data_IF_683748348895
#
_entry.id   IF_683748348895
#
_cell.length_a   1.000
_cell.length_b   1.000
_cell.length_c   1.000
_cell.angle_alpha   90.00
_cell.angle_beta   90.00
_cell.angle_gamma   90.00
#
_symmetry.space_group_name_H-M   'P 1'
#
loop_
_entity.id
_entity.type
_entity.pdbx_description
1 polymer ?
#
# COMPACT_ATOMS: atom_id res chain seq x y z
N UNK A 1 -16.92 -14.66 4.39
CA UNK A 1 -15.26 -14.79 4.41
C UNK A 1 -14.75 -14.94 3.01
N UNK A 2 -14.74 -14.82 1.75
CA UNK A 2 -13.81 -15.73 0.85
C UNK A 2 -12.49 -16.11 1.41
N UNK A 3 -12.24 -17.29 0.91
CA UNK A 3 -10.78 -17.48 1.83
C UNK A 3 -9.74 -16.70 0.44
N UNK A 4 -9.32 -15.97 0.76
CA UNK A 4 -8.36 -15.86 0.25
C UNK A 4 -6.73 -16.56 0.30
N UNK A 5 -6.31 -16.68 -0.46
CA UNK A 5 -4.73 -17.78 -0.67
C UNK A 5 -3.87 -17.49 -1.94
N UNK A 6 -3.04 -17.04 -1.37
CA UNK A 6 -2.03 -16.28 -2.50
C UNK A 6 -1.01 -16.21 -1.09
N UNK A 7 0.73 -16.17 -1.96
CA UNK A 7 2.10 -16.48 -1.20
C UNK A 7 2.21 -15.29 -0.74
N UNK A 8 1.58 -13.66 -1.14
CA UNK A 8 2.10 -13.00 -0.72
C UNK A 8 1.09 -11.98 -0.08
N UNK A 9 -0.30 -12.99 0.86
CA UNK A 9 -1.00 -12.51 1.78
C UNK A 9 -1.32 -13.35 2.88
N UNK A 10 -1.04 -13.01 4.00
CA UNK A 10 -1.11 -13.23 5.28
C UNK A 10 -2.15 -14.41 5.39
N UNK A 11 -2.03 -15.84 5.35
CA UNK A 11 -3.71 -16.72 5.67
C UNK A 11 -3.90 -16.62 6.62
N UNK A 12 -5.38 -16.21 6.75
CA UNK A 12 -5.65 -16.66 8.02
C UNK A 12 -6.28 -18.16 8.03
N UNK A 13 -5.92 -18.79 9.23
CA UNK A 13 -5.62 -20.64 9.44
C UNK A 13 -7.02 -20.57 10.47
N UNK A 14 -7.80 -19.87 11.00
CA UNK A 14 -8.92 -20.00 12.10
C UNK A 14 -9.38 -18.58 12.16
N UNK A 15 -10.86 -18.51 12.80
CA UNK A 15 -11.67 -17.85 13.65
C UNK A 15 -12.35 -18.23 14.19
N UNK A 16 -11.97 -17.94 15.87
CA UNK A 16 -12.50 -18.07 16.77
C UNK A 16 -13.73 -16.82 17.64
N UNK A 17 -14.56 -17.11 17.52
CA UNK A 17 -16.06 -16.41 17.79
C UNK A 17 -16.71 -17.42 18.59
N UNK A 18 -16.85 -16.33 20.00
CA UNK A 18 -17.48 -17.00 20.91
C UNK A 18 -18.63 -16.19 21.11
N UNK A 19 -20.14 -16.74 21.06
CA UNK A 19 -21.18 -15.67 21.23
C UNK A 19 -21.33 -15.41 22.79
N UNK A 20 -20.67 -15.97 23.57
CA UNK A 20 -21.14 -15.53 24.99
C UNK A 20 -19.70 -14.23 25.10
N UNK A 21 -18.72 -13.87 24.46
CA UNK A 21 -17.92 -12.86 24.76
C UNK A 21 -17.33 -11.98 23.55
N UNK A 22 -17.53 -10.91 24.27
CA UNK A 22 -17.78 -9.63 22.98
C UNK A 22 -16.31 -9.42 22.40
N UNK A 23 -15.66 -10.35 21.91
CA UNK A 23 -14.19 -10.84 21.31
C UNK A 23 -14.16 -11.55 19.97
N UNK A 24 -13.43 -11.10 19.13
CA UNK A 24 -13.31 -11.97 17.73
C UNK A 24 -12.02 -12.38 17.50
N UNK A 25 -11.44 -13.59 17.79
CA UNK A 25 -9.99 -14.08 17.52
C UNK A 25 -9.85 -14.50 16.39
N UNK A 26 -8.83 -13.67 15.66
CA UNK A 26 -8.08 -14.39 14.59
C UNK A 26 -7.04 -14.76 14.33
N UNK A 27 -6.27 -16.45 14.04
CA UNK A 27 -5.03 -17.03 14.11
C UNK A 27 -4.87 -17.08 12.42
N UNK A 28 -3.89 -16.30 12.53
CA UNK A 28 -3.24 -16.38 10.85
C UNK A 28 -1.63 -16.55 11.06
N UNK A 29 -1.17 -16.92 9.74
CA UNK A 29 0.50 -17.68 9.64
C UNK A 29 1.36 -16.64 10.49
N UNK A 30 2.33 -17.10 11.10
CA UNK A 30 3.32 -16.17 11.43
C UNK A 30 4.50 -16.17 10.38
N UNK A 31 4.79 -14.34 10.44
CA UNK A 31 5.81 -14.02 9.56
C UNK A 31 6.59 -13.59 10.82
N UNK A 32 7.52 -14.43 11.31
CA UNK A 32 8.45 -14.28 12.26
C UNK A 32 9.72 -13.19 12.17
N UNK A 33 9.98 -12.95 10.88
CA UNK A 33 11.18 -11.14 10.35
C UNK A 33 9.63 -10.06 11.20
N UNK A 34 8.58 -10.23 11.23
CA UNK A 34 7.48 -9.11 11.67
C UNK A 34 7.50 -7.91 10.51
N UNK A 35 7.10 -6.85 11.05
CA UNK A 35 6.58 -5.50 10.21
C UNK A 35 8.04 -5.25 9.10
N UNK A 36 7.84 -5.05 7.74
CA UNK A 36 8.86 -4.92 7.05
C UNK A 36 9.70 -3.46 7.66
N UNK A 37 8.98 -2.44 7.94
CA UNK A 37 9.61 -1.19 8.60
C UNK A 37 8.41 -0.59 8.96
N UNK A 38 8.75 0.19 10.24
CA UNK A 38 8.46 1.23 10.97
C UNK A 38 8.63 2.61 10.13
N UNK A 39 7.90 3.36 9.87
CA UNK A 39 8.00 4.84 9.99
C UNK A 39 6.63 5.74 9.78
N UNK A 40 7.10 7.17 10.60
CA UNK A 40 5.65 8.14 10.78
C UNK A 40 6.14 9.16 10.88
N UNK A 41 5.60 10.59 11.43
CA UNK A 41 6.20 11.48 11.46
C UNK A 41 7.03 11.45 12.62
N UNK A 42 8.17 12.35 11.82
CA UNK A 42 9.31 12.57 12.64
C UNK A 42 10.23 10.95 13.01
N UNK A 43 9.48 9.92 13.11
CA UNK A 43 9.94 8.69 13.02
C UNK A 43 10.31 8.11 11.59
N UNK A 44 12.45 7.80 11.57
CA UNK A 44 12.93 7.51 10.40
C UNK A 44 13.65 5.92 10.87
N UNK A 45 13.23 5.15 9.65
CA UNK A 45 13.50 3.74 9.49
C UNK A 45 15.30 3.91 8.97
N UNK A 46 16.19 2.67 8.81
CA UNK A 46 16.99 2.57 8.31
C UNK A 46 16.63 2.27 6.67
N UNK A 47 17.04 2.61 5.60
CA UNK A 47 16.68 2.80 4.06
C UNK A 47 17.18 1.27 4.20
N UNK A 48 16.54 -0.13 3.48
CA UNK A 48 16.66 -1.09 2.64
C UNK A 48 17.76 -0.86 1.05
N UNK A 49 18.19 -1.86 0.66
CA UNK A 49 19.03 -1.50 -0.68
C UNK A 49 18.11 -1.40 -1.51
N UNK A 50 18.89 -1.67 -2.74
CA UNK A 50 17.62 -1.35 -3.83
C UNK A 50 17.05 -2.72 -4.36
N UNK A 51 17.94 -3.82 -3.99
CA UNK A 51 17.94 -5.35 -4.28
C UNK A 51 16.56 -5.73 -3.68
N UNK A 52 16.75 -5.48 -2.41
CA UNK A 52 15.64 -5.68 -1.48
C UNK A 52 14.13 -4.95 -1.76
N UNK A 53 14.43 -3.50 -1.94
CA UNK A 53 13.22 -3.11 -2.23
C UNK A 53 12.60 -3.32 -3.52
N UNK A 54 13.11 -4.02 -4.75
CA UNK A 54 12.77 -4.65 -5.88
C UNK A 54 11.85 -5.78 -5.42
N UNK A 55 12.72 -7.18 -5.02
CA UNK A 55 12.01 -8.42 -4.56
C UNK A 55 10.37 -7.98 -3.32
N UNK A 56 11.03 -7.08 -2.47
CA UNK A 56 9.52 -6.73 -1.76
C UNK A 56 8.47 -6.30 -2.32
N UNK A 57 8.63 -5.05 -3.16
CA UNK A 57 8.10 -4.15 -4.14
C UNK A 57 7.34 -5.21 -5.16
N UNK A 58 8.11 -6.13 -5.48
CA UNK A 58 7.67 -7.49 -6.41
C UNK A 58 6.52 -8.08 -5.61
N UNK A 59 6.44 -8.61 -4.81
CA UNK A 59 5.60 -9.64 -3.43
C UNK A 59 4.73 -8.18 -3.16
N UNK A 60 4.41 -7.40 -3.19
CA UNK A 60 3.50 -6.18 -2.52
C UNK A 60 2.82 -6.16 -3.99
N UNK A 61 3.33 -6.01 -5.22
CA UNK A 61 2.38 -5.89 -6.75
C UNK A 61 1.55 -7.65 -6.42
N UNK A 62 2.27 -8.13 -6.27
CA UNK A 62 1.40 -9.89 -6.58
C UNK A 62 0.32 -9.98 -5.92
N UNK A 63 0.63 -9.50 -4.69
CA UNK A 63 -0.55 -9.52 -3.72
C UNK A 63 -1.49 -8.99 -3.67
N UNK A 64 -1.45 -7.45 -4.08
CA UNK A 64 -2.47 -6.66 -4.62
C UNK A 64 -3.06 -6.63 -5.92
N UNK A 65 -2.35 -7.34 -6.61
CA UNK A 65 -3.19 -8.17 -7.97
C UNK A 65 -4.12 -8.65 -7.66
N UNK A 66 -3.47 -9.70 -7.37
CA UNK A 66 -4.58 -10.93 -6.71
C UNK A 66 -5.78 -10.33 -6.16
N UNK A 67 -5.86 -9.08 -5.19
CA UNK A 67 -6.77 -8.87 -4.03
C UNK A 67 -7.59 -7.97 -5.40
N UNK A 68 -7.16 -7.40 -5.95
CA UNK A 68 -7.95 -6.48 -6.95
C UNK A 68 -8.57 -7.44 -8.22
N UNK A 69 -7.92 -8.81 -8.23
CA UNK A 69 -8.64 -9.88 -9.51
C UNK A 69 -9.74 -10.70 -8.65
N UNK A 70 -9.87 -10.55 -6.99
CA UNK A 70 -10.93 -11.18 -6.41
C UNK A 70 -11.97 -9.80 -6.02
N UNK A 71 -11.71 -8.82 -6.43
CA UNK A 71 -12.99 -8.01 -6.74
C UNK A 71 -12.50 -7.12 -5.34
N UNK A 72 -10.79 -6.83 -4.30
CA UNK A 72 -10.97 -6.44 -3.14
C UNK A 72 -9.72 -4.88 -3.54
N UNK A 73 -10.08 -4.11 -2.84
CA UNK A 73 -9.55 -2.99 -2.76
C UNK A 73 -9.07 -3.00 -1.48
N UNK A 74 -7.42 -2.53 -0.60
CA UNK A 74 -7.12 -3.10 0.40
C UNK A 74 -7.50 -1.95 1.15
N UNK A 75 -7.07 0.09 0.61
CA UNK A 75 -6.91 1.01 1.30
C UNK A 75 -6.53 1.24 2.06
N UNK A 76 -5.54 0.35 3.17
CA UNK A 76 -4.61 0.96 3.86
C UNK A 76 -3.55 0.05 3.53
N UNK A 77 -2.93 -0.29 2.86
CA UNK A 77 -1.55 -0.66 1.90
C UNK A 77 -0.41 0.94 2.85
N UNK A 78 0.58 -0.14 3.67
CA UNK A 78 1.63 1.24 4.34
C UNK A 78 2.64 -0.08 4.55
N UNK A 79 4.12 0.48 5.26
CA UNK A 79 5.16 -0.70 5.74
C UNK A 79 4.21 -1.55 7.06
N UNK A 80 3.52 -0.75 7.60
CA UNK A 80 2.78 -1.17 9.03
C UNK A 80 2.13 -2.56 8.63
N UNK A 81 1.39 -2.74 7.67
CA UNK A 81 0.64 -4.15 7.05
C UNK A 81 1.45 -4.40 6.16
N UNK A 82 2.50 -4.82 5.83
CA UNK A 82 3.54 -5.53 4.88
C UNK A 82 4.45 -6.35 6.07
N UNK A 83 4.23 -7.51 6.15
CA UNK A 83 5.22 -8.46 6.99
C UNK A 83 6.15 -9.28 6.25
N UNK A 84 7.31 -9.73 6.85
CA UNK A 84 8.17 -10.40 6.19
C UNK A 84 8.23 -11.78 6.94
N UNK A 85 8.24 -13.05 6.12
CA UNK A 85 8.79 -14.17 6.47
C UNK A 85 9.99 -14.41 6.96
N UNK A 86 10.66 -15.60 7.64
CA UNK A 86 11.61 -15.99 7.39
C UNK A 86 12.46 -16.21 6.32
N UNK A 87 11.67 -15.83 5.12
CA UNK A 87 12.42 -16.76 3.74
C UNK A 87 12.30 -15.58 3.03
N UNK A 88 11.88 -14.20 3.88
CA UNK A 88 12.74 -12.88 2.89
C UNK A 88 11.36 -12.65 1.86
N UNK A 89 10.30 -13.21 2.05
CA UNK A 89 8.92 -12.95 1.84
C UNK A 89 8.29 -12.13 1.89
N UNK A 90 7.67 -10.74 1.43
CA UNK A 90 6.26 -10.13 1.92
C UNK A 90 5.36 -10.25 2.11
N UNK A 91 4.57 -10.33 2.57
CA UNK A 91 3.09 -10.58 2.63
C UNK A 91 2.02 -9.31 3.45
N UNK A 92 0.78 -8.90 2.57
CA UNK A 92 0.12 -8.18 3.32
C UNK A 92 -0.92 -8.86 4.05
N UNK A 93 -1.03 -7.73 5.51
CA UNK A 93 -1.93 -8.01 6.08
C UNK A 93 -2.73 -7.27 6.29
N UNK A 94 -4.22 -7.42 7.54
CA UNK A 94 -4.83 -6.21 7.57
C UNK A 94 -5.71 -5.81 6.51
N UNK A 95 -6.64 -6.66 6.41
CA UNK A 95 -8.28 -6.21 5.60
C UNK A 95 -9.35 -5.53 6.54
N UNK A 96 -8.85 -4.89 7.70
CA UNK A 96 -9.86 -4.01 8.60
C UNK A 96 -10.99 -2.92 7.69
N UNK A 97 -10.24 -2.27 6.77
CA UNK A 97 -10.96 -1.05 6.09
C UNK A 97 -11.28 -1.65 4.71
N UNK A 98 -10.90 -2.67 4.21
CA UNK A 98 -10.94 -3.16 2.68
C UNK A 98 -12.22 -3.19 2.31
N UNK A 99 -12.85 -2.80 1.21
CA UNK A 99 -14.16 -2.91 0.44
C UNK A 99 -13.99 -4.17 -0.76
N UNK A 100 -15.21 -4.90 -0.76
CA UNK A 100 -15.41 -6.04 -1.58
C UNK A 100 -16.30 -5.10 -2.17
N UNK A 101 -15.94 -5.45 -3.94
CA UNK A 101 -16.84 -5.08 -5.57
C UNK A 101 -17.44 -6.28 -5.97
N UNK A 102 -18.09 -6.19 -6.54
CA UNK A 102 -18.30 -7.67 -7.60
C UNK A 102 -17.15 -7.41 -8.59
N UNK A 103 -17.24 -8.84 -9.02
CA UNK A 103 -16.02 -9.22 -9.92
C UNK A 103 -15.98 -8.39 -11.37
N UNK A 104 -15.22 -8.23 -11.41
CA UNK A 104 -14.84 -7.06 -12.85
C UNK A 104 -15.84 -6.01 -12.89
N UNK A 105 -16.21 -5.41 -11.79
CA UNK A 105 -16.69 -4.07 -11.20
C UNK A 105 -15.67 -2.95 -11.66
N UNK A 106 -15.69 -1.77 -11.58
CA UNK A 106 -14.82 -0.75 -12.08
C UNK A 106 -14.47 -0.32 -10.31
N UNK A 107 -14.54 -1.02 -9.46
CA UNK A 107 -14.02 -0.72 -8.18
C UNK A 107 -13.91 0.82 -8.03
N UNK A 108 -14.76 1.68 -7.71
CA UNK A 108 -15.07 3.04 -7.20
C UNK A 108 -15.86 3.00 -6.07
N UNK A 109 -15.20 3.91 -5.23
CA UNK A 109 -15.82 4.09 -3.79
C UNK A 109 -16.11 5.31 -3.62
N UNK A 110 -16.84 5.81 -2.97
CA UNK A 110 -17.32 7.25 -2.18
C UNK A 110 -16.47 7.07 -1.04
N UNK A 111 -15.98 6.09 -0.10
CA UNK A 111 -15.48 5.79 1.15
C UNK A 111 -13.88 6.57 1.29
N UNK A 112 -13.56 7.31 2.09
CA UNK A 112 -12.46 7.79 2.56
C UNK A 112 -12.36 6.60 3.74
N UNK A 113 -10.81 6.25 3.45
CA UNK A 113 -10.14 5.04 4.63
C UNK A 113 -8.90 5.12 3.84
N UNK A 114 -7.96 4.48 5.35
CA UNK A 114 -6.67 4.49 5.21
C UNK A 114 -5.58 5.55 6.54
N UNK A 115 -4.57 5.65 5.96
CA UNK A 115 -3.53 6.33 7.01
C UNK A 115 -3.43 7.06 6.14
N UNK A 116 -3.11 8.96 7.11
CA UNK A 116 -3.84 10.14 6.20
C UNK A 116 -2.30 10.15 5.17
N UNK A 117 -1.02 9.90 5.65
CA UNK A 117 0.27 10.00 4.92
C UNK A 117 0.40 9.58 3.37
N UNK A 118 -0.56 8.26 3.34
CA UNK A 118 -0.58 7.19 2.53
C UNK A 118 -1.93 7.27 1.16
N UNK A 119 -2.55 8.31 1.33
CA UNK A 119 -3.89 8.45 1.04
C UNK A 119 -3.43 9.66 -0.43
N UNK A 120 -4.46 9.02 -1.75
CA UNK A 120 -3.90 9.84 -2.65
C UNK A 120 -4.34 11.44 -2.74
N UNK A 121 -3.90 12.09 -3.89
CA UNK A 121 -4.56 13.11 -4.06
C UNK A 121 -6.01 13.84 -4.08
N UNK A 122 -6.69 12.36 -4.78
CA UNK A 122 -7.92 12.93 -4.78
C UNK A 122 -9.02 12.05 -3.92
N UNK A 123 -8.10 11.73 -2.63
CA UNK A 123 -8.90 11.78 -1.45
C UNK A 123 -8.23 12.92 -0.02
N UNK A 124 -7.62 13.52 -0.47
CA UNK A 124 -6.61 14.34 0.48
C UNK A 124 -7.88 16.04 -0.17
N UNK A 125 -8.78 15.88 -0.37
CA UNK A 125 -10.02 17.11 -0.48
C UNK A 125 -11.28 16.82 0.29
N UNK A 126 -11.62 17.65 0.86
CA UNK A 126 -12.69 17.90 1.81
C UNK A 126 -14.08 17.37 1.21
N UNK A 127 -13.98 17.19 -0.04
CA UNK A 127 -15.90 16.44 -0.66
C UNK A 127 -14.80 16.06 -2.18
N UNK A 128 -14.66 14.80 -2.16
CA UNK A 128 -14.37 14.18 -3.15
C UNK A 128 -15.59 12.88 -3.86
N UNK A 129 -15.87 12.79 -5.24
CA UNK A 129 -16.51 11.96 -5.85
C UNK A 129 -16.39 10.32 -5.64
N UNK A 130 -17.06 9.53 -6.67
CA UNK A 130 -16.63 8.23 -6.43
C UNK A 130 -14.94 8.25 -6.94
N UNK A 131 -13.91 7.81 -6.13
CA UNK A 131 -12.44 7.55 -7.11
C UNK A 131 -12.16 5.95 -7.19
N UNK A 132 -10.98 5.93 -8.11
CA UNK A 132 -10.57 4.24 -8.43
C UNK A 132 -10.01 3.89 -6.81
N UNK A 133 -10.72 2.87 -6.97
CA UNK A 133 -9.89 1.90 -5.55
C UNK A 133 -8.65 1.50 -5.47
N UNK A 134 -8.54 0.73 -7.10
CA UNK A 134 -7.30 0.00 -7.67
C UNK A 134 -6.43 1.82 -7.86
N UNK A 135 -6.48 2.61 -7.87
CA UNK A 135 -5.31 3.78 -8.99
C UNK A 135 -4.76 4.07 -6.95
N UNK A 136 -6.04 4.13 -5.89
CA UNK A 136 -5.78 4.26 -4.80
C UNK A 136 -4.69 3.49 -4.19
N UNK A 137 -4.89 1.97 -4.10
CA UNK A 137 -4.26 1.23 -3.70
C UNK A 137 -2.96 1.34 -4.50
N UNK A 138 -2.40 1.25 -5.83
CA UNK A 138 -1.47 1.90 -6.12
C UNK A 138 -0.84 3.15 -5.77
N UNK A 139 -1.35 4.04 -5.96
CA UNK A 139 -0.93 5.03 -4.78
C UNK A 139 -0.15 4.63 -3.77
N UNK A 140 -0.90 4.18 -2.45
CA UNK A 140 -0.08 3.89 -1.12
C UNK A 140 0.78 2.88 -1.85
N UNK A 141 1.16 1.96 -2.31
CA UNK A 141 2.30 1.36 -2.90
C UNK A 141 2.97 1.97 -3.15
N UNK A 142 3.17 3.11 -3.66
CA UNK A 142 4.16 4.19 -4.24
C UNK A 142 4.55 4.50 -3.12
N UNK A 143 3.79 5.24 -2.30
CA UNK A 143 4.40 5.87 -0.51
C UNK A 143 5.50 4.80 0.09
N UNK A 144 5.04 3.53 0.24
CA UNK A 144 5.25 2.38 0.70
C UNK A 144 6.69 1.94 0.06
N UNK A 145 6.78 1.86 -1.21
CA UNK A 145 8.27 2.02 -1.81
C UNK A 145 8.87 2.83 -1.58
N UNK A 146 8.66 4.10 -1.74
CA UNK A 146 9.31 5.34 -1.21
C UNK A 146 9.92 5.12 0.56
N UNK A 147 9.19 4.63 1.45
CA UNK A 147 9.79 4.44 2.40
C UNK A 147 10.83 3.29 3.00
N UNK A 148 10.28 2.40 2.03
CA UNK A 148 11.33 1.29 2.12
C UNK A 148 12.82 2.10 1.40
N UNK A 149 12.81 2.76 0.50
CA UNK A 149 14.15 3.47 -0.21
C UNK A 149 14.63 3.96 1.04
N UNK A 150 14.10 4.61 1.07
CA UNK A 150 14.36 6.54 2.14
C UNK A 150 14.47 6.34 3.95
N UNK A 151 13.36 5.04 4.06
CA UNK A 151 13.32 5.25 5.35
C UNK A 151 12.85 5.89 6.25
N UNK A 152 11.77 7.13 5.62
CA UNK A 152 10.98 8.24 5.68
C UNK A 152 9.94 8.26 4.35
N UNK A 153 8.49 8.93 4.93
CA UNK A 153 7.61 9.32 4.19
C UNK A 153 8.22 10.27 3.01
N UNK A 154 7.57 10.35 1.78
CA UNK A 154 7.51 11.19 1.20
C UNK A 154 6.94 12.68 1.22
N UNK A 155 6.09 12.55 2.15
CA UNK A 155 5.37 14.38 2.19
C UNK A 155 4.98 13.96 4.12
N UNK A 156 5.85 14.96 4.61
CA UNK A 156 5.50 14.93 5.85
C UNK A 156 5.23 16.59 6.19
N UNK A 157 3.97 16.67 7.41
CA UNK A 157 3.95 17.89 7.53
C UNK A 157 3.45 17.86 8.92
N UNK A 158 3.45 18.71 10.17
CA UNK A 158 2.83 18.87 11.64
C UNK A 158 1.08 18.33 11.37
N UNK A 159 0.32 19.65 10.40
CA UNK A 159 -0.87 19.60 10.44
C UNK A 159 -1.35 18.65 9.34
N UNK A 160 -2.21 18.35 9.52
CA UNK A 160 -3.02 17.54 8.34
C UNK A 160 -3.88 18.13 7.19
N UNK A 161 -3.83 19.02 7.56
CA UNK A 161 -4.20 19.83 6.39
C UNK A 161 -3.24 20.62 5.47
N UNK A 162 -1.97 21.26 6.06
CA UNK A 162 -0.65 21.23 5.21
C UNK A 162 -0.03 19.64 4.73
N UNK A 163 -0.39 18.45 5.40
CA UNK A 163 -0.04 17.30 4.70
C UNK A 163 -0.63 17.24 3.38
N UNK A 164 -2.03 17.65 3.53
CA UNK A 164 -2.93 17.02 2.43
C UNK A 164 -2.92 18.25 1.37
N UNK A 165 -2.37 19.22 1.18
CA UNK A 165 -1.80 20.37 0.34
C UNK A 165 -0.29 20.01 -0.27
N UNK A 166 1.06 19.55 0.77
CA UNK A 166 1.72 18.63 0.28
C UNK A 166 1.47 17.60 -0.59
N UNK A 167 0.52 16.50 -0.20
CA UNK A 167 0.57 15.70 -1.06
C UNK A 167 -0.27 15.67 -2.51
N UNK A 168 -1.31 16.86 -2.60
CA UNK A 168 -1.75 17.27 -3.38
C UNK A 168 -0.71 18.39 -4.65
N UNK A 169 0.11 19.13 -4.28
CA UNK A 169 1.20 20.03 -4.57
C UNK A 169 2.65 19.46 -4.65
N UNK A 170 3.09 19.16 -4.14
CA UNK A 170 4.64 18.92 -3.58
C UNK A 170 5.27 17.46 -4.84
N UNK A 171 5.99 17.74 -5.11
CA UNK A 171 6.83 16.93 -5.41
C UNK A 171 7.49 15.72 -4.14
N UNK A 172 7.47 14.59 -4.49
CA UNK A 172 8.88 13.68 -3.82
C UNK A 172 10.15 14.33 -3.32
N UNK A 173 10.78 14.31 -2.56
CA UNK A 173 12.15 14.60 -2.36
C UNK A 173 12.99 13.36 -2.78
N UNK A 174 14.22 13.26 -3.92
CA UNK A 174 15.11 12.10 -3.58
C UNK A 174 16.53 12.56 -3.15
N UNK A 175 17.16 11.88 -2.32
CA UNK A 175 18.07 12.12 -2.22
C UNK A 175 19.17 11.09 -2.75
N UNK A 176 18.89 10.59 -3.67
CA UNK A 176 19.83 9.69 -4.60
C UNK A 176 19.56 10.65 -6.61
N UNK A 177 19.78 11.78 -6.49
CA UNK A 177 19.31 11.87 -7.85
C UNK A 177 20.22 11.01 -8.91
N UNK A 178 21.35 10.40 -9.07
CA UNK A 178 21.54 9.26 -10.10
C UNK A 178 20.54 8.36 -10.46
N UNK A 179 19.86 7.82 -9.01
CA UNK A 179 18.95 6.72 -9.77
C UNK A 179 17.44 7.32 -10.41
N UNK A 180 17.78 7.57 -11.68
CA UNK A 180 16.80 8.13 -13.04
C UNK A 180 15.80 6.68 -12.96
N UNK A 181 16.23 5.49 -12.82
CA UNK A 181 14.75 4.49 -13.15
C UNK A 181 13.86 4.43 -11.79
N UNK A 182 14.39 5.04 -10.88
CA UNK A 182 13.61 5.07 -9.79
C UNK A 182 12.67 5.94 -9.29
N UNK A 183 13.51 7.09 -9.84
CA UNK A 183 12.52 8.49 -9.95
C UNK A 183 11.18 8.05 -11.20
N UNK A 184 11.92 7.48 -11.97
CA UNK A 184 10.48 7.50 -13.28
C UNK A 184 9.76 6.64 -12.72
N UNK A 185 10.02 5.44 -12.32
CA UNK A 185 8.75 4.49 -11.67
C UNK A 185 7.88 5.56 -10.48
N UNK A 186 9.17 5.66 -9.34
CA UNK A 186 8.00 6.31 -8.42
C UNK A 186 7.23 8.01 -8.96
N UNK A 187 7.86 8.49 -10.07
CA UNK A 187 7.16 9.17 -10.55
C UNK A 187 5.76 9.19 -11.46
N UNK A 188 5.33 7.62 -11.88
CA UNK A 188 4.50 7.12 -12.44
C UNK A 188 3.37 6.50 -11.46
N UNK A 189 4.19 6.08 -10.39
CA UNK A 189 3.45 5.61 -9.32
C UNK A 189 2.64 6.91 -8.52
N UNK A 190 3.21 7.42 -8.13
CA UNK A 190 2.91 8.70 -7.52
C UNK A 190 2.59 10.00 -8.25
N UNK A 191 1.97 9.50 -9.60
CA UNK A 191 0.98 10.99 -10.55
C UNK A 191 -0.03 11.21 -9.73
N UNK A 192 -0.15 12.27 -9.63
CA UNK A 192 -1.38 13.43 -9.25
C UNK A 192 -2.96 13.10 -9.18
N UNK A 193 -2.77 12.76 -11.00
CA UNK A 193 -3.64 12.91 -11.93
C UNK A 193 -4.51 10.94 -11.97
N UNK A 194 -5.09 10.36 -11.11
CA UNK A 194 -5.60 8.94 -10.92
C UNK A 194 -5.93 8.25 -12.44
N UNK A 195 -6.04 9.38 -13.71
CA UNK A 195 -6.32 8.39 -14.81
C UNK A 195 -5.29 8.50 -15.98
N UNK A 196 -3.81 9.25 -15.28
CA UNK A 196 -2.71 9.39 -15.77
C UNK A 196 -1.63 8.08 -15.08
N UNK A 197 -2.38 8.09 -13.96
CA UNK A 197 -1.44 6.70 -13.00
C UNK A 197 -1.15 5.67 -13.51
N UNK A 198 -0.02 5.23 -13.06
CA UNK A 198 0.06 3.77 -14.10
C UNK A 198 -0.42 2.86 -13.62
N UNK A 199 -1.05 1.74 -14.33
CA UNK A 199 -1.90 1.33 -13.94
C UNK A 199 -1.50 -0.76 -13.16
N UNK A 200 -1.86 -1.59 -12.74
CA UNK A 200 -1.01 -2.43 -12.53
C UNK A 200 -0.71 -3.67 -13.32
N UNK A 201 -1.44 -3.35 -14.68
CA UNK A 201 -0.49 -4.00 -16.03
C UNK A 201 0.70 -3.52 -16.39
N UNK A 202 0.53 -2.27 -16.57
CA UNK A 202 1.80 -1.72 -16.61
C UNK A 202 2.87 -1.50 -15.72
N UNK A 203 2.60 -1.57 -14.88
CA UNK A 203 3.55 -1.86 -13.42
C UNK A 203 4.12 -3.04 -12.91
N UNK A 204 3.31 -3.71 -13.87
CA UNK A 204 3.85 -5.72 -13.78
C UNK A 204 4.55 -5.65 -14.69
N UNK A 205 4.73 -5.20 -16.22
CA UNK A 205 5.51 -4.93 -17.25
C UNK A 205 6.67 -4.05 -16.92
N UNK A 206 6.81 -3.08 -16.42
CA UNK A 206 7.89 -2.38 -15.90
C UNK A 206 8.81 -3.35 -14.88
N UNK A 207 8.44 -4.07 -14.30
CA UNK A 207 9.33 -5.19 -13.67
C UNK A 207 10.11 -5.90 -14.28
N UNK A 208 9.98 -5.62 -16.17
CA UNK A 208 10.73 -7.05 -16.68
C UNK A 208 12.29 -6.28 -18.00
N UNK A 209 12.75 -4.80 -17.29
CA UNK A 209 13.44 -4.25 -17.50
C UNK A 209 14.12 -3.81 -16.67
#
# INVERSE_FOLDING_TARGET
MKKLNHNNLVSLIEVLDDPTEDSLYMVMEMCKKGVVMKVGLEEKADPYDDEQCRCWFRDLILGIEYLHSQGIVHRDIKPDNCLVTNDDILKVVDFGVSEMFEKDSNMFTGKSAGSPAFLPPELCVAKHGDVSGRATDIWSMGVTLYCLRYGRLPFEKQSIFELYDSIRGDTPVYEDESDEVFKDLIGRILEKDPEKRIDMFALRVSRSQ
#
